data_IF_139903211512
#
_entry.id   IF_139903211512
#
_cell.length_a   1.000
_cell.length_b   1.000
_cell.length_c   1.000
_cell.angle_alpha   90.00
_cell.angle_beta   90.00
_cell.angle_gamma   90.00
#
_symmetry.space_group_name_H-M   'P 1'
#
loop_
_entity.id
_entity.type
_entity.pdbx_description
1 polymer ?
#
# COMPACT_ATOMS: atom_id res chain seq x y z
N UNK A 1 -23.46 52.32 -30.60
CA UNK A 1 -22.33 51.84 -29.58
C UNK A 1 -22.89 50.85 -28.79
N UNK A 2 -22.50 49.64 -28.41
CA UNK A 2 -22.17 48.84 -27.36
C UNK A 2 -23.30 48.23 -26.50
N UNK A 3 -23.57 47.22 -26.74
CA UNK A 3 -23.01 45.53 -26.29
C UNK A 3 -23.73 44.64 -26.08
N UNK A 4 -22.84 43.83 -27.35
CA UNK A 4 -23.84 42.06 -26.43
C UNK A 4 -23.07 42.11 -25.44
N UNK A 5 -24.35 41.74 -24.65
CA UNK A 5 -24.18 41.27 -22.96
C UNK A 5 -24.14 39.51 -23.35
N UNK A 6 -22.61 38.66 -23.66
CA UNK A 6 -22.48 37.93 -23.35
C UNK A 6 -21.71 37.60 -22.33
N UNK A 7 -22.69 36.88 -20.96
CA UNK A 7 -22.44 36.92 -19.73
C UNK A 7 -22.60 35.02 -19.12
N UNK A 8 -21.44 34.50 -20.44
CA UNK A 8 -20.95 32.89 -19.79
C UNK A 8 -20.24 32.76 -19.13
N UNK A 9 -20.95 32.87 -17.59
CA UNK A 9 -20.29 32.76 -16.13
C UNK A 9 -20.56 31.42 -16.05
N UNK A 10 -20.02 30.37 -16.24
CA UNK A 10 -19.55 29.32 -15.86
C UNK A 10 -18.53 29.09 -14.90
N UNK A 11 -19.05 29.34 -13.60
CA UNK A 11 -18.30 28.70 -13.19
C UNK A 11 -17.66 27.33 -13.36
N UNK A 12 -16.37 27.06 -13.94
CA UNK A 12 -15.55 26.05 -13.69
C UNK A 12 -15.53 25.72 -12.11
N UNK A 13 -16.07 24.83 -11.82
CA UNK A 13 -16.08 23.81 -10.10
C UNK A 13 -14.87 22.90 -10.63
N UNK A 14 -13.91 23.31 -11.23
CA UNK A 14 -12.02 22.23 -11.15
C UNK A 14 -12.26 22.33 -9.38
N UNK A 15 -12.96 21.14 -8.72
CA UNK A 15 -12.27 20.48 -7.54
C UNK A 15 -11.10 20.16 -7.97
N UNK A 16 -9.99 20.39 -7.49
CA UNK A 16 -8.34 19.85 -7.43
C UNK A 16 -8.90 18.50 -6.24
N UNK A 17 -8.08 17.63 -6.65
CA UNK A 17 -7.91 16.63 -5.04
C UNK A 17 -5.73 16.33 -5.32
N UNK A 18 -5.48 16.58 -4.31
CA UNK A 18 -4.47 16.32 -4.39
C UNK A 18 -4.17 14.70 -4.14
N UNK A 19 -3.37 13.70 -4.31
CA UNK A 19 -3.22 12.80 -3.88
C UNK A 19 -2.15 12.09 -3.45
N UNK A 20 -1.68 12.19 -2.23
CA UNK A 20 -0.47 11.82 -2.19
C UNK A 20 -0.47 10.16 -1.59
N UNK A 21 0.45 9.18 -2.34
CA UNK A 21 0.94 7.94 -2.15
C UNK A 21 1.70 7.52 -1.27
N UNK A 22 1.62 7.10 0.09
CA UNK A 22 2.45 6.58 0.82
C UNK A 22 2.46 4.71 1.00
N UNK A 23 3.61 3.94 1.51
CA UNK A 23 4.38 2.67 1.70
C UNK A 23 3.42 2.59 3.29
N UNK A 24 2.71 2.18 3.49
CA UNK A 24 2.47 1.47 5.15
C UNK A 24 3.04 -0.11 4.70
N UNK A 25 4.37 -0.26 6.10
CA UNK A 25 4.81 -1.50 6.00
C UNK A 25 4.70 -1.80 7.70
N UNK A 26 3.94 -3.27 7.74
CA UNK A 26 3.40 -3.80 9.31
C UNK A 26 4.56 -4.79 8.95
N UNK A 27 5.54 -4.73 10.33
CA UNK A 27 6.43 -5.85 10.69
C UNK A 27 6.00 -6.67 12.13
N UNK A 28 6.33 -8.13 11.86
CA UNK A 28 5.85 -9.35 12.50
C UNK A 28 7.04 -9.96 12.43
N UNK A 29 7.47 -9.99 13.92
CA UNK A 29 8.63 -11.21 14.81
C UNK A 29 7.70 -11.91 15.10
N UNK A 30 8.02 -13.74 14.97
CA UNK A 30 7.44 -14.48 15.93
C UNK A 30 8.67 -15.27 16.08
N UNK A 31 9.06 -15.93 17.24
CA UNK A 31 10.38 -16.63 17.65
C UNK A 31 9.47 -17.93 18.68
N UNK A 32 9.88 -18.60 17.89
CA UNK A 32 9.59 -20.09 17.97
C UNK A 32 10.52 -20.38 19.20
N UNK A 33 10.02 -20.88 20.22
CA UNK A 33 10.61 -21.47 21.44
C UNK A 33 10.30 -22.87 21.19
N UNK A 34 11.91 -24.27 21.70
CA UNK A 34 12.04 -25.44 21.71
C UNK A 34 10.78 -26.09 21.77
N UNK A 35 10.23 -25.66 22.88
CA UNK A 35 8.40 -26.30 23.23
C UNK A 35 7.30 -25.35 22.88
N UNK A 36 7.24 -24.58 21.71
CA UNK A 36 6.49 -23.98 21.21
C UNK A 36 5.29 -25.02 20.69
N UNK A 37 3.77 -24.58 20.66
CA UNK A 37 3.01 -25.65 20.16
C UNK A 37 3.10 -25.16 18.56
N UNK A 38 2.93 -26.78 17.96
CA UNK A 38 2.88 -25.75 15.97
C UNK A 38 1.54 -25.01 16.12
N UNK A 39 0.60 -26.05 16.90
CA UNK A 39 -1.16 -25.21 16.56
C UNK A 39 -0.69 -23.62 16.85
N UNK A 40 0.08 -22.92 18.15
CA UNK A 40 -0.17 -21.38 18.68
C UNK A 40 0.51 -20.62 17.34
N UNK A 41 1.74 -21.49 16.88
CA UNK A 41 1.93 -20.87 15.52
C UNK A 41 2.11 -20.58 14.58
N UNK A 42 1.28 -21.91 14.22
CA UNK A 42 0.25 -21.83 13.34
C UNK A 42 -1.20 -20.69 13.32
N UNK A 43 -2.18 -20.79 14.65
CA UNK A 43 -2.56 -19.94 14.86
C UNK A 43 -1.99 -18.22 14.69
N UNK A 44 -1.25 -17.68 14.99
CA UNK A 44 -0.63 -16.59 14.94
C UNK A 44 0.10 -16.45 13.42
N UNK A 45 0.38 -17.45 12.61
CA UNK A 45 0.34 -16.96 11.33
C UNK A 45 -1.02 -16.54 10.63
N UNK A 46 -1.73 -17.48 11.18
CA UNK A 46 -3.56 -16.85 10.10
C UNK A 46 -3.83 -15.81 10.41
N UNK A 47 -3.81 -15.76 11.97
CA UNK A 47 -4.31 -14.15 12.00
C UNK A 47 -3.82 -13.43 11.73
N UNK A 48 -2.13 -13.05 11.26
CA UNK A 48 -1.67 -12.28 10.56
C UNK A 48 -2.10 -12.77 8.80
N UNK A 49 -1.87 -13.34 8.20
CA UNK A 49 -2.51 -13.13 6.98
C UNK A 49 -4.43 -13.30 6.64
N UNK A 50 -5.07 -13.26 8.08
CA UNK A 50 -6.52 -12.66 7.76
C UNK A 50 -6.64 -11.39 8.02
N UNK A 51 -5.40 -10.58 8.85
CA UNK A 51 -5.63 -9.36 9.15
C UNK A 51 -5.30 -8.57 7.55
N UNK A 52 -4.67 -9.12 6.59
CA UNK A 52 -4.43 -8.76 4.67
C UNK A 52 -5.43 -9.46 4.32
N UNK A 53 -6.07 -10.40 3.95
CA UNK A 53 -6.97 -10.66 3.38
C UNK A 53 -8.19 -10.46 2.68
N UNK A 54 -8.66 -9.08 3.03
CA UNK A 54 -8.92 -7.85 2.55
C UNK A 54 -7.76 -6.98 1.82
N UNK A 55 -8.31 -7.04 0.49
CA UNK A 55 -7.03 -6.21 -0.48
C UNK A 55 -5.67 -7.39 -0.45
N UNK A 56 -5.50 -8.21 -0.11
CA UNK A 56 -4.15 -9.10 -0.21
C UNK A 56 -3.41 -8.73 -1.50
N UNK A 57 -4.25 -8.58 -2.69
CA UNK A 57 -3.99 -8.57 -4.14
C UNK A 57 -2.46 -6.95 -4.27
N UNK A 58 -2.91 -6.39 -3.34
CA UNK A 58 -2.38 -4.98 -3.10
C UNK A 58 -1.29 -4.97 -2.16
N UNK A 59 -0.83 -6.15 -1.75
CA UNK A 59 -0.10 -6.32 -0.23
C UNK A 59 1.14 -6.50 -1.47
N UNK A 60 2.75 -6.64 -0.51
CA UNK A 60 4.37 -6.91 -1.04
C UNK A 60 4.66 -7.40 0.50
N UNK A 61 4.75 -8.88 0.14
CA UNK A 61 5.03 -9.56 1.37
C UNK A 61 7.02 -9.88 1.38
N UNK A 62 7.48 -9.69 2.37
CA UNK A 62 8.65 -9.99 2.80
C UNK A 62 8.89 -11.21 3.80
N UNK A 63 9.16 -12.56 3.70
CA UNK A 63 8.99 -13.86 4.69
C UNK A 63 10.81 -13.48 4.91
N UNK A 64 10.93 -14.01 6.18
CA UNK A 64 12.70 -14.02 7.04
C UNK A 64 12.59 -15.17 7.23
N UNK A 65 13.34 -16.27 7.37
CA UNK A 65 13.53 -17.13 8.19
C UNK A 65 15.35 -17.72 8.66
N UNK A 66 15.08 -18.18 9.82
CA UNK A 66 16.59 -18.18 10.24
C UNK A 66 17.46 -19.60 10.00
N UNK A 67 16.37 -20.73 10.19
CA UNK A 67 16.72 -22.17 10.79
C UNK A 67 15.80 -22.75 9.90
N UNK A 68 16.27 -23.95 9.42
CA UNK A 68 15.45 -24.90 8.77
C UNK A 68 13.79 -25.23 9.05
N UNK A 69 13.60 -24.98 9.79
CA UNK A 69 12.46 -25.47 11.19
C UNK A 69 11.89 -24.41 10.54
N UNK A 70 12.21 -23.16 10.64
CA UNK A 70 11.23 -21.67 10.20
C UNK A 70 11.23 -21.61 8.65
N UNK A 71 12.13 -22.30 7.75
CA UNK A 71 11.51 -22.43 6.73
C UNK A 71 10.37 -23.21 6.25
N UNK A 72 10.27 -24.38 7.01
CA UNK A 72 9.20 -24.84 6.69
C UNK A 72 7.48 -24.44 7.04
N UNK A 73 7.75 -23.38 7.97
CA UNK A 73 6.89 -22.45 7.99
C UNK A 73 6.66 -21.25 7.53
N UNK A 74 7.17 -21.10 6.89
CA UNK A 74 7.82 -19.37 5.93
C UNK A 74 7.31 -20.52 4.26
N UNK A 75 7.48 -21.31 4.20
CA UNK A 75 7.18 -21.99 2.61
C UNK A 75 5.32 -22.05 2.58
N UNK A 76 5.17 -22.73 4.13
CA UNK A 76 3.87 -22.76 4.18
C UNK A 76 3.01 -21.36 4.21
N UNK A 77 3.57 -20.52 4.20
CA UNK A 77 3.16 -19.14 4.73
C UNK A 77 2.81 -18.97 2.87
N UNK A 78 3.81 -18.80 2.67
CA UNK A 78 3.97 -18.41 0.81
C UNK A 78 3.02 -19.30 0.22
N UNK A 79 3.19 -21.05 0.53
CA UNK A 79 1.85 -21.63 -0.32
C UNK A 79 0.68 -21.18 0.08
N UNK A 80 0.24 -20.65 1.08
CA UNK A 80 -1.10 -19.89 1.72
C UNK A 80 -1.37 -18.77 0.88
N UNK A 81 -0.32 -18.25 1.19
CA UNK A 81 -0.35 -16.33 0.13
C UNK A 81 -1.09 -16.91 -1.47
N UNK A 82 -0.08 -17.73 -2.10
CA UNK A 82 -0.18 -18.15 -3.60
C UNK A 82 -2.23 -18.96 -4.02
N UNK A 83 -2.41 -19.30 -2.23
CA UNK A 83 -3.81 -20.19 -2.48
C UNK A 83 -4.49 -19.30 -2.57
N UNK A 84 -4.62 -17.83 -1.83
CA UNK A 84 -5.41 -16.62 -1.32
C UNK A 84 -5.35 -15.42 -2.55
N UNK A 85 -4.17 -16.12 -3.77
CA UNK A 85 -4.42 -15.47 -5.24
C UNK A 85 -3.38 -14.08 -5.27
N UNK A 86 -2.45 -14.38 -4.50
CA UNK A 86 -1.51 -13.71 -4.20
C UNK A 86 -0.07 -13.73 -5.42
N UNK A 87 0.21 -13.10 -6.03
CA UNK A 87 0.91 -13.15 -7.29
C UNK A 87 2.08 -13.39 -6.67
N UNK A 88 2.93 -14.42 -7.20
CA UNK A 88 4.45 -14.84 -7.12
C UNK A 88 5.48 -13.71 -6.61
N UNK A 89 5.22 -12.83 -7.54
CA UNK A 89 6.63 -11.76 -7.70
C UNK A 89 6.27 -10.43 -6.64
N UNK A 90 5.24 -10.94 -5.96
CA UNK A 90 4.31 -10.08 -4.36
C UNK A 90 5.19 -11.00 -3.38
N UNK A 91 5.84 -11.97 -3.39
CA UNK A 91 6.56 -12.47 -2.13
C UNK A 91 7.77 -12.87 -2.11
N UNK A 92 8.78 -12.67 -1.77
CA UNK A 92 10.21 -12.45 -1.19
C UNK A 92 10.30 -13.58 -0.02
N UNK A 93 11.25 -14.41 -0.72
CA UNK A 93 11.64 -15.21 0.81
C UNK A 93 13.13 -15.22 1.00
N UNK A 94 13.29 -14.40 2.19
CA UNK A 94 14.68 -14.34 2.35
C UNK A 94 15.61 -15.13 4.05
N UNK A 95 16.62 -15.94 3.50
CA UNK A 95 16.92 -16.07 4.76
C UNK A 95 18.16 -15.35 5.68
N UNK A 96 17.49 -15.14 6.62
CA UNK A 96 18.98 -14.51 7.74
C UNK A 96 20.03 -14.93 8.26
N UNK A 97 20.71 -14.05 8.82
CA UNK A 97 22.02 -14.59 9.22
C UNK A 97 21.75 -15.75 10.34
N UNK A 98 23.04 -16.14 10.76
CA UNK A 98 22.41 -17.04 11.55
C UNK A 98 22.89 -17.01 13.40
N UNK A 99 21.51 -17.25 13.75
CA UNK A 99 21.71 -17.32 15.50
C UNK A 99 19.78 -18.17 15.29
N UNK A 100 19.01 -17.51 16.68
CA UNK A 100 17.87 -17.92 16.86
C UNK A 100 16.65 -18.31 16.12
N UNK A 101 15.99 -19.13 16.17
CA UNK A 101 14.67 -19.68 15.53
C UNK A 101 13.96 -18.13 15.37
N UNK A 102 13.48 -17.75 14.44
CA UNK A 102 13.00 -16.11 14.25
C UNK A 102 12.25 -16.50 12.68
N UNK A 103 10.49 -16.52 12.43
CA UNK A 103 10.02 -15.93 11.62
C UNK A 103 9.51 -14.54 11.50
N UNK A 104 9.73 -13.79 10.60
CA UNK A 104 10.25 -12.15 10.55
C UNK A 104 9.04 -12.11 9.15
N UNK A 105 8.18 -11.17 9.31
CA UNK A 105 7.49 -11.17 8.11
C UNK A 105 7.36 -9.26 7.89
N UNK A 106 7.07 -9.21 6.84
CA UNK A 106 6.97 -7.59 6.33
C UNK A 106 6.36 -7.05 5.49
N UNK A 107 5.64 -6.68 5.62
CA UNK A 107 3.69 -6.53 4.68
C UNK A 107 3.67 -5.01 4.36
N UNK A 108 4.15 -5.03 2.98
CA UNK A 108 4.30 -3.56 2.48
C UNK A 108 2.51 -3.53 2.00
N UNK A 109 1.79 -2.18 2.28
CA UNK A 109 0.46 -2.01 1.63
C UNK A 109 0.68 -0.50 0.93
N UNK A 110 0.11 -0.27 -0.13
CA UNK A 110 0.49 0.97 -0.44
C UNK A 110 -1.17 1.72 -0.38
N UNK A 111 -0.93 3.12 -0.19
CA UNK A 111 -2.51 3.87 0.39
C UNK A 111 -1.89 5.44 -0.09
N UNK A 112 -3.63 5.45 -0.82
CA UNK A 112 -3.84 6.70 -1.55
C UNK A 112 -4.59 7.68 -0.26
N UNK A 113 -4.09 8.73 0.17
CA UNK A 113 -4.88 10.00 0.42
C UNK A 113 -4.89 11.46 -0.15
N UNK A 114 -6.59 11.06 -0.30
CA UNK A 114 -7.17 12.10 -1.13
C UNK A 114 -7.22 13.46 -0.71
N UNK A 115 -6.70 14.83 -0.80
CA UNK A 115 -7.14 15.69 -0.47
C UNK A 115 -8.07 16.46 -1.13
N UNK A 116 -9.64 17.13 -0.78
CA UNK A 116 -9.94 18.32 -1.75
C UNK A 116 -9.51 19.28 -1.54
N UNK A 117 -9.11 20.18 -2.47
CA UNK A 117 -8.57 21.39 -2.39
C UNK A 117 -10.12 22.45 -2.31
N UNK A 118 -10.09 23.73 -1.48
CA UNK A 118 -10.81 24.25 -1.90
C UNK A 118 -11.07 25.39 -3.66
N UNK A 119 -12.18 25.34 -3.93
CA UNK A 119 -12.53 25.81 -5.31
C UNK A 119 -11.44 27.29 -5.18
N UNK A 120 -10.75 27.68 -6.31
CA UNK A 120 -10.52 29.15 -6.40
C UNK A 120 -11.74 29.74 -6.67
N UNK A 121 -11.87 31.45 -5.86
CA UNK A 121 -12.60 32.08 -6.21
C UNK A 121 -12.47 33.28 -7.04
N UNK A 122 -12.58 33.45 -8.48
CA UNK A 122 -11.95 34.67 -9.23
C UNK A 122 -12.02 36.35 -7.72
N UNK A 123 -11.07 36.72 -7.45
CA UNK A 123 -10.63 37.87 -6.87
C UNK A 123 -10.45 37.70 -5.34
N UNK A 124 -9.83 35.98 -5.00
CA UNK A 124 -9.15 36.55 -4.09
C UNK A 124 -8.17 35.90 -4.31
N UNK A 125 -6.65 36.37 -3.75
CA UNK A 125 -5.15 35.58 -4.02
C UNK A 125 -4.70 34.49 -3.18
N UNK A 126 -5.58 33.64 -2.76
CA UNK A 126 -5.18 32.64 -1.67
C UNK A 126 -5.60 31.66 -2.18
N UNK A 127 -5.18 31.35 -3.53
CA UNK A 127 -4.11 29.69 -4.28
C UNK A 127 -3.26 29.07 -3.52
N UNK A 128 -4.23 27.82 -2.36
CA UNK A 128 -2.87 27.22 -2.08
C UNK A 128 -2.01 26.94 -2.91
N UNK A 129 -0.70 27.11 -3.14
CA UNK A 129 0.27 27.07 -4.28
C UNK A 129 -0.23 25.58 -4.09
N UNK A 130 0.22 24.85 -5.33
CA UNK A 130 0.27 23.02 -5.51
C UNK A 130 -1.20 22.11 -5.49
N UNK A 131 -2.30 23.10 -5.59
CA UNK A 131 -3.50 21.87 -6.61
C UNK A 131 -2.95 21.69 -7.89
N UNK A 132 -2.26 20.54 -8.39
CA UNK A 132 -2.20 20.50 -9.38
C UNK A 132 -3.20 19.39 -9.84
N UNK A 133 -4.12 19.76 -11.08
CA UNK A 133 -5.13 18.72 -11.56
C UNK A 133 -4.57 17.48 -12.24
N UNK A 134 -3.97 16.62 -11.67
CA UNK A 134 -4.31 15.69 -12.60
C UNK A 134 -5.02 14.51 -12.39
N UNK A 135 -6.19 14.04 -13.60
CA UNK A 135 -6.94 13.19 -13.45
C UNK A 135 -6.69 11.97 -12.99
N UNK A 136 -7.04 11.45 -12.20
CA UNK A 136 -6.72 10.24 -11.58
C UNK A 136 -7.58 9.21 -12.20
N UNK A 137 -7.05 8.85 -12.94
CA UNK A 137 -7.61 7.51 -13.62
C UNK A 137 -7.76 6.49 -12.55
N UNK A 138 -8.80 5.61 -12.61
CA UNK A 138 -9.30 4.61 -11.72
C UNK A 138 -8.36 3.38 -11.90
N UNK A 139 -7.44 3.57 -12.98
CA UNK A 139 -6.31 2.00 -13.22
C UNK A 139 -5.24 2.73 -11.94
N UNK A 140 -5.13 3.82 -11.93
CA UNK A 140 -3.36 4.37 -10.87
C UNK A 140 -4.27 4.66 -9.55
N UNK A 141 -5.55 4.12 -9.17
CA UNK A 141 -5.51 4.15 -7.54
C UNK A 141 -5.72 2.81 -7.19
N UNK A 142 -6.18 1.54 -8.29
CA UNK A 142 -5.64 0.28 -7.80
C UNK A 142 -4.38 -0.12 -7.96
N UNK A 143 -3.49 0.37 -8.83
CA UNK A 143 -2.15 0.38 -8.35
C UNK A 143 -1.31 1.75 -8.13
N UNK A 144 -1.25 2.67 -6.82
CA UNK A 144 -0.86 3.55 -6.27
C UNK A 144 1.02 3.28 -6.86
N UNK A 145 1.59 2.25 -6.93
CA UNK A 145 3.02 2.05 -6.96
C UNK A 145 3.21 3.15 -8.55
N UNK A 146 2.52 3.08 -9.41
CA UNK A 146 2.33 3.94 -10.98
C UNK A 146 2.58 5.26 -10.59
N UNK A 147 1.41 5.63 -9.40
CA UNK A 147 1.78 7.53 -9.71
C UNK A 147 2.54 7.62 -8.86
N UNK A 148 4.15 7.35 -7.95
CA UNK A 148 5.24 7.27 -7.63
C UNK A 148 5.70 8.17 -8.74
N UNK A 149 5.60 9.14 -9.27
CA UNK A 149 6.86 10.29 -10.21
C UNK A 149 7.84 9.59 -9.63
N UNK A 150 8.82 9.28 -11.14
CA UNK A 150 10.43 9.40 -10.45
C UNK A 150 10.69 10.84 -10.12
N UNK A 151 11.71 11.07 -9.01
CA UNK A 151 12.16 12.35 -8.89
C UNK A 151 13.42 12.21 -9.88
N UNK A 152 13.43 13.38 -10.56
CA UNK A 152 14.37 14.01 -11.37
C UNK A 152 13.94 13.70 -13.02
N UNK A 153 13.27 14.13 -13.76
CA UNK A 153 14.28 14.67 -15.16
C UNK A 153 13.68 16.27 -15.42
#
# INVERSE_FOLDING_TARGET
MLNLSGCADSAKVQLGSEAVVYQEIHDFVIEPKKTSDPVEINGQLDRIINSFEPGIEQTLWTLSYRTQLDKSWVNEIKLKLLNLGLVPSRIKVTKLDSGKSVIKMSIGKYRVKTQTCKPSILGRMDSDTGCFVDSMRLRHVRDPQTLILPEGQ
#
